data_IF_453699187620
#
_entry.id   IF_453699187620
#
_cell.length_a   1.000
_cell.length_b   1.000
_cell.length_c   1.000
_cell.angle_alpha   90.00
_cell.angle_beta   90.00
_cell.angle_gamma   90.00
#
_symmetry.space_group_name_H-M   'P 1'
#
loop_
_entity.id
_entity.type
_entity.pdbx_description
1 polymer ?
#
# COMPACT_ATOMS: atom_id res chain seq x y z
N UNK A 1 -6.04 0.17 25.40
CA UNK A 1 -4.75 0.90 25.71
C UNK A 1 -4.67 0.59 27.40
N UNK A 2 -5.40 1.15 27.94
CA UNK A 2 -5.45 1.18 29.73
C UNK A 2 -5.54 0.09 30.27
N UNK A 3 -5.53 -1.36 29.12
CA UNK A 3 -5.65 -2.70 29.81
C UNK A 3 -4.57 -3.49 29.35
N UNK A 4 -3.87 -3.06 28.98
CA UNK A 4 -2.17 -3.89 28.82
C UNK A 4 -1.61 -3.59 30.08
N UNK A 5 -0.89 -5.15 30.25
CA UNK A 5 -0.34 -5.28 31.97
C UNK A 5 1.14 -5.94 31.15
N UNK A 6 2.02 -5.23 32.54
CA UNK A 6 3.50 -5.96 32.18
C UNK A 6 3.67 -7.63 31.39
N UNK A 7 2.10 -8.39 31.86
CA UNK A 7 2.60 -9.84 31.65
C UNK A 7 2.35 -9.66 30.76
N UNK A 8 1.75 -9.44 29.76
CA UNK A 8 1.15 -9.51 28.38
C UNK A 8 2.26 -8.79 27.40
N UNK A 9 3.52 -7.67 27.55
CA UNK A 9 4.37 -7.36 27.12
C UNK A 9 5.06 -8.71 27.34
N UNK A 10 5.51 -9.24 28.91
CA UNK A 10 6.43 -10.73 28.63
C UNK A 10 6.09 -11.25 27.57
N UNK A 11 4.74 -12.07 27.84
CA UNK A 11 4.39 -13.01 26.87
C UNK A 11 4.59 -12.89 25.59
N UNK A 12 4.24 -11.66 25.51
CA UNK A 12 4.45 -10.93 23.77
C UNK A 12 5.92 -10.97 23.53
N UNK A 13 6.66 -10.89 24.18
CA UNK A 13 8.47 -10.54 23.82
C UNK A 13 8.55 -12.58 23.43
N UNK A 14 8.26 -13.57 24.93
CA UNK A 14 8.48 -14.26 25.21
C UNK A 14 7.88 -15.50 24.10
N UNK A 15 7.24 -14.91 23.72
CA UNK A 15 6.65 -16.07 22.42
C UNK A 15 7.17 -15.46 20.82
N UNK A 16 7.34 -14.00 20.51
CA UNK A 16 7.63 -13.25 19.53
C UNK A 16 8.85 -13.13 19.02
N UNK A 17 9.76 -13.58 20.40
CA UNK A 17 11.35 -12.54 20.05
C UNK A 17 12.23 -13.68 20.22
N UNK A 18 12.31 -14.31 18.68
CA UNK A 18 13.10 -16.22 19.14
C UNK A 18 14.11 -15.35 18.16
N UNK A 19 15.27 -16.81 18.15
CA UNK A 19 16.23 -16.84 16.78
C UNK A 19 15.80 -17.18 15.49
N UNK A 20 14.50 -17.52 15.12
CA UNK A 20 13.88 -17.97 13.78
C UNK A 20 12.58 -16.78 13.38
N UNK A 21 12.88 -16.18 14.08
CA UNK A 21 12.04 -14.44 13.78
C UNK A 21 13.21 -13.36 13.76
N UNK A 22 14.00 -13.11 14.44
CA UNK A 22 14.64 -12.55 14.26
C UNK A 22 15.98 -12.30 13.31
N UNK A 23 15.99 -11.06 12.15
CA UNK A 23 17.02 -11.03 11.22
C UNK A 23 17.87 -9.96 11.29
N UNK A 24 18.86 -9.95 11.43
CA UNK A 24 19.82 -8.72 11.80
C UNK A 24 20.63 -8.26 10.33
N UNK A 25 20.28 -6.71 9.95
CA UNK A 25 20.18 -6.29 8.88
C UNK A 25 21.53 -5.06 8.56
N UNK A 26 22.76 -4.76 8.41
CA UNK A 26 23.68 -4.19 7.89
C UNK A 26 24.53 -3.56 7.31
N UNK A 27 24.18 -2.46 6.93
CA UNK A 27 25.00 -1.72 5.56
C UNK A 27 25.87 -0.54 5.86
N UNK A 28 26.94 -0.37 5.45
CA UNK A 28 28.01 0.45 5.29
C UNK A 28 29.21 -0.07 5.20
N UNK A 29 30.51 0.54 6.15
CA UNK A 29 31.64 -0.07 5.64
C UNK A 29 31.92 -1.16 6.81
N UNK A 30 31.43 -2.30 6.56
CA UNK A 30 31.45 -3.53 7.64
C UNK A 30 32.13 -4.76 6.68
N UNK A 31 32.25 -5.56 7.20
CA UNK A 31 32.89 -6.89 6.96
C UNK A 31 32.21 -8.02 7.60
N UNK A 32 31.80 -8.72 7.19
CA UNK A 32 30.32 -9.35 7.22
C UNK A 32 30.63 -11.00 8.66
N UNK A 33 32.18 -11.05 8.36
CA UNK A 33 32.71 -12.22 9.63
C UNK A 33 33.07 -11.15 11.07
N UNK A 34 32.76 -9.34 10.67
CA UNK A 34 33.26 -8.90 12.11
C UNK A 34 31.64 -9.08 12.66
N UNK A 35 30.83 -8.23 11.68
CA UNK A 35 29.33 -8.65 12.08
C UNK A 35 28.73 -9.66 12.82
N UNK A 36 28.81 -11.00 12.29
CA UNK A 36 28.56 -12.17 12.71
C UNK A 36 29.26 -12.43 14.40
N UNK A 37 30.50 -12.14 14.27
CA UNK A 37 31.13 -11.96 15.62
C UNK A 37 30.55 -11.27 16.35
N UNK A 38 30.39 -10.16 15.94
CA UNK A 38 29.82 -9.26 17.03
C UNK A 38 28.75 -9.38 17.87
N UNK A 39 27.31 -10.05 17.02
CA UNK A 39 26.30 -10.30 17.51
C UNK A 39 25.63 -12.01 17.73
N UNK A 40 27.17 -12.96 17.73
CA UNK A 40 27.00 -14.39 17.85
C UNK A 40 26.15 -14.86 19.08
N UNK A 41 26.91 -14.03 20.35
CA UNK A 41 26.48 -14.50 21.43
C UNK A 41 25.21 -13.73 21.82
N UNK A 42 24.93 -12.78 21.39
CA UNK A 42 23.32 -12.08 21.59
C UNK A 42 22.35 -13.14 20.71
N UNK A 43 23.19 -13.75 19.21
CA UNK A 43 22.01 -14.47 18.73
C UNK A 43 21.80 -16.00 19.34
N UNK A 44 22.76 -16.25 19.99
CA UNK A 44 22.67 -17.67 20.76
C UNK A 44 21.60 -17.62 21.72
N UNK A 45 21.85 -16.13 22.85
CA UNK A 45 21.00 -15.96 23.66
C UNK A 45 19.41 -16.02 23.50
N UNK A 46 18.94 -15.91 22.50
CA UNK A 46 17.78 -15.86 21.86
C UNK A 46 17.13 -17.04 22.41
N UNK A 47 15.83 -17.47 22.58
CA UNK A 47 15.17 -18.34 22.46
C UNK A 47 15.06 -19.29 21.21
N UNK A 48 14.83 -20.40 20.70
CA UNK A 48 14.08 -21.18 20.01
C UNK A 48 12.84 -20.90 20.06
N UNK A 49 12.44 -20.87 18.74
CA UNK A 49 10.99 -20.59 18.63
C UNK A 49 10.62 -20.83 16.79
N UNK A 50 9.27 -20.92 17.04
CA UNK A 50 8.58 -21.01 15.34
C UNK A 50 8.15 -19.62 14.88
N UNK A 51 8.44 -19.49 14.23
CA UNK A 51 7.22 -18.53 13.47
C UNK A 51 5.99 -18.01 13.74
N UNK A 52 5.50 -16.47 14.54
CA UNK A 52 4.00 -17.08 15.03
C UNK A 52 2.72 -17.34 14.15
N UNK A 53 2.26 -18.18 14.21
CA UNK A 53 0.99 -18.16 13.13
C UNK A 53 0.07 -17.40 13.43
N UNK A 54 -0.77 -17.14 12.50
CA UNK A 54 -1.46 -16.07 12.19
C UNK A 54 -3.04 -16.72 11.65
N UNK A 55 -4.04 -16.11 11.95
CA UNK A 55 -5.45 -16.42 11.17
C UNK A 55 -5.19 -15.51 9.81
N UNK A 56 -5.07 -16.78 9.40
CA UNK A 56 -5.47 -16.12 7.38
C UNK A 56 -6.75 -15.51 7.15
N UNK A 57 -6.75 -14.76 6.42
CA UNK A 57 -7.63 -14.09 6.21
C UNK A 57 -8.67 -14.86 5.10
N UNK A 58 -9.98 -14.63 5.45
CA UNK A 58 -10.90 -15.69 5.34
C UNK A 58 -11.58 -15.36 4.07
N UNK A 59 -11.69 -13.84 3.16
CA UNK A 59 -12.07 -13.27 2.77
C UNK A 59 -13.66 -12.82 3.12
N UNK A 60 -13.71 -12.61 3.88
CA UNK A 60 -14.49 -12.16 5.44
C UNK A 60 -15.36 -10.89 4.36
N UNK A 61 -16.61 -10.63 3.87
CA UNK A 61 -17.75 -9.54 3.44
C UNK A 61 -16.97 -8.47 4.82
N UNK A 62 -16.50 -6.71 4.62
CA UNK A 62 -16.49 -5.71 5.18
C UNK A 62 -17.55 -5.67 5.81
N UNK A 63 -18.17 -6.13 6.88
CA UNK A 63 -19.39 -5.66 7.54
C UNK A 63 -19.72 -4.27 7.76
N UNK A 64 -19.00 -3.61 7.93
CA UNK A 64 -19.22 -1.74 7.62
C UNK A 64 -17.83 -1.14 6.88
N UNK A 65 -19.01 -0.64 5.64
CA UNK A 65 -18.17 -0.39 4.55
C UNK A 65 -18.23 1.14 4.27
N UNK A 66 -18.60 2.01 5.02
CA UNK A 66 -18.70 3.67 4.96
C UNK A 66 -18.35 3.64 6.87
N UNK A 67 -17.65 4.93 7.09
CA UNK A 67 -17.33 5.63 8.31
C UNK A 67 -17.46 7.03 7.63
N UNK A 68 -18.28 8.03 8.50
CA UNK A 68 -17.92 9.20 8.44
C UNK A 68 -18.11 10.33 9.89
N UNK A 69 -17.05 10.76 9.91
CA UNK A 69 -16.58 12.07 11.13
C UNK A 69 -17.50 13.16 10.38
N UNK A 70 -18.49 13.73 10.73
CA UNK A 70 -18.83 14.96 10.54
C UNK A 70 -17.99 16.19 11.42
N UNK A 71 -17.26 16.31 11.03
CA UNK A 71 -16.19 17.76 11.47
C UNK A 71 -16.17 19.02 11.02
N UNK A 72 -16.12 20.13 11.36
CA UNK A 72 -16.14 21.71 11.16
C UNK A 72 -14.40 21.70 10.55
N UNK A 73 -14.01 21.04 9.58
CA UNK A 73 -12.71 21.24 9.19
C UNK A 73 -12.61 22.15 7.69
N UNK A 74 -11.35 22.54 7.40
CA UNK A 74 -11.24 23.66 6.47
C UNK A 74 -11.39 22.94 5.22
N UNK A 75 -10.78 21.40 5.49
CA UNK A 75 -10.73 20.58 4.11
C UNK A 75 -11.67 19.27 4.66
N UNK A 76 -12.32 18.55 3.87
CA UNK A 76 -12.84 17.35 3.37
C UNK A 76 -11.96 15.96 3.44
N UNK A 77 -11.54 15.18 4.35
CA UNK A 77 -10.64 14.08 4.12
C UNK A 77 -11.24 12.90 3.58
N UNK A 78 -11.15 12.19 2.64
CA UNK A 78 -11.59 11.15 2.05
C UNK A 78 -10.49 10.29 1.65
N UNK A 79 -10.82 8.72 2.15
CA UNK A 79 -10.05 7.82 2.20
C UNK A 79 -11.22 6.35 1.84
N UNK A 80 -10.14 5.76 0.27
CA UNK A 80 -11.07 4.86 -0.09
C UNK A 80 -10.22 3.53 0.14
N UNK A 81 -10.25 2.79 0.06
CA UNK A 81 -9.84 1.08 0.36
C UNK A 81 -10.58 0.04 -0.76
N UNK A 82 -9.81 -1.19 -1.41
CA UNK A 82 -10.13 -2.17 -1.68
C UNK A 82 -9.20 -3.41 -1.39
N UNK A 83 -9.53 -4.32 -1.59
CA UNK A 83 -8.75 -5.43 -1.05
C UNK A 83 -8.31 -5.76 -2.42
N UNK A 84 -6.90 -5.49 -2.40
CA UNK A 84 -5.71 -6.14 -3.12
C UNK A 84 -4.77 -7.55 -2.74
N UNK A 85 -4.53 -8.14 -3.85
CA UNK A 85 -3.10 -9.17 -3.89
C UNK A 85 -2.56 -9.56 -2.79
N UNK A 86 -1.83 -10.03 -2.33
CA UNK A 86 -0.91 -10.27 -1.27
C UNK A 86 0.29 -10.18 -2.09
N UNK A 87 1.61 -10.53 -0.75
CA UNK A 87 2.74 -10.52 -1.41
C UNK A 87 3.43 -11.23 -2.26
N UNK A 88 2.93 -12.48 -2.05
CA UNK A 88 3.37 -13.53 -2.78
C UNK A 88 3.09 -13.69 -4.01
N UNK A 89 2.13 -12.95 -4.50
CA UNK A 89 1.21 -12.74 -6.18
C UNK A 89 2.03 -11.97 -6.92
N UNK A 90 2.35 -12.93 -8.19
CA UNK A 90 3.76 -12.04 -9.20
C UNK A 90 2.83 -10.54 -9.71
N UNK A 91 1.84 -10.71 -9.68
CA UNK A 91 0.79 -9.24 -10.39
C UNK A 91 1.44 -8.22 -9.59
N UNK A 92 1.61 -8.56 -7.90
CA UNK A 92 2.00 -7.47 -7.23
C UNK A 92 2.98 -6.12 -7.97
N UNK A 93 3.65 -6.27 -8.73
CA UNK A 93 3.99 -5.40 -9.88
C UNK A 93 3.58 -4.51 -10.89
N UNK A 94 2.48 -5.85 -11.08
CA UNK A 94 1.12 -4.65 -11.99
C UNK A 94 0.55 -3.86 -11.55
N UNK A 95 0.13 -4.09 -9.94
CA UNK A 95 -0.30 -3.63 -8.75
C UNK A 95 0.21 -2.14 -8.12
N UNK A 96 1.81 -2.33 -8.29
CA UNK A 96 2.44 -0.91 -7.78
C UNK A 96 2.30 -0.38 -9.02
N UNK A 97 2.27 -0.58 -10.43
CA UNK A 97 2.23 0.56 -11.47
C UNK A 97 0.95 0.60 -12.01
N UNK A 98 -0.70 0.36 -11.44
CA UNK A 98 -1.50 0.75 -11.14
C UNK A 98 -1.59 1.60 -10.54
N UNK A 99 -1.19 1.69 -9.17
CA UNK A 99 -0.70 2.90 -8.41
C UNK A 99 -0.21 4.09 -8.52
N UNK A 100 0.80 3.60 -8.97
CA UNK A 100 1.79 5.11 -10.01
C UNK A 100 0.82 5.71 -10.89
N UNK A 101 0.32 4.87 -11.66
CA UNK A 101 -0.14 5.62 -12.76
C UNK A 101 -1.72 6.33 -12.54
N UNK A 102 -1.86 5.59 -11.07
CA UNK A 102 -3.62 6.24 -10.38
C UNK A 102 -3.30 7.47 -9.54
N UNK A 103 -2.35 7.82 -8.87
CA UNK A 103 -2.06 8.66 -7.97
C UNK A 103 -0.92 9.13 -7.15
N UNK A 104 0.03 8.53 -7.72
CA UNK A 104 1.36 7.98 -6.42
C UNK A 104 2.20 9.76 -7.26
N UNK A 105 2.36 10.91 -8.21
CA UNK A 105 2.68 11.72 -8.95
C UNK A 105 2.05 12.56 -9.65
N UNK A 106 2.50 13.88 -9.59
CA UNK A 106 2.05 14.50 -10.75
C UNK A 106 1.35 14.70 -12.15
N UNK A 107 2.25 13.06 -12.79
CA UNK A 107 1.66 12.86 -13.91
C UNK A 107 0.49 11.95 -13.92
N UNK A 108 -0.20 11.60 -12.63
CA UNK A 108 -0.70 10.36 -12.52
C UNK A 108 -2.72 11.15 -12.81
N UNK A 109 -3.69 10.13 -13.09
CA UNK A 109 -4.81 10.43 -13.54
C UNK A 109 -5.73 11.35 -12.46
N UNK A 110 -5.62 10.62 -11.67
CA UNK A 110 -5.87 11.38 -10.44
C UNK A 110 -5.30 12.51 -10.05
N UNK A 111 -4.13 12.91 -10.24
CA UNK A 111 -3.11 14.12 -9.78
C UNK A 111 -3.78 15.29 -11.12
N UNK A 112 -3.71 14.64 -12.22
CA UNK A 112 -4.27 15.75 -13.53
C UNK A 112 -5.74 15.96 -13.50
N UNK A 113 -6.94 15.19 -12.99
CA UNK A 113 -7.80 15.44 -13.22
C UNK A 113 -8.42 16.26 -11.71
N UNK A 114 -8.49 15.71 -10.68
CA UNK A 114 -8.89 16.30 -9.62
C UNK A 114 -8.18 17.40 -9.16
N UNK A 115 -7.32 17.72 -9.27
CA UNK A 115 -5.73 18.89 -8.96
C UNK A 115 -5.62 20.08 -10.03
N UNK A 116 -5.19 19.25 -11.40
CA UNK A 116 -4.91 20.20 -12.84
C UNK A 116 -5.83 20.91 -13.07
N UNK A 117 -7.36 20.31 -13.21
CA UNK A 117 -8.34 20.13 -14.54
C UNK A 117 -9.11 20.71 -13.61
N UNK A 118 -9.63 20.25 -12.26
CA UNK A 118 -11.01 20.15 -12.09
C UNK A 118 -10.88 21.35 -10.70
N UNK A 119 -9.35 21.17 -10.23
CA UNK A 119 -9.43 22.30 -8.70
C UNK A 119 -10.17 21.62 -7.72
N UNK A 120 -10.19 20.47 -7.54
CA UNK A 120 -11.07 19.96 -6.36
C UNK A 120 -10.15 19.42 -5.19
N UNK A 121 -9.11 19.23 -4.93
CA UNK A 121 -8.07 19.06 -4.27
C UNK A 121 -6.74 19.56 -4.51
N UNK A 122 -5.98 19.97 -3.25
CA UNK A 122 -4.68 20.42 -3.61
C UNK A 122 -3.68 19.24 -3.35
N UNK A 123 -4.07 17.94 -2.76
CA UNK A 123 -3.66 16.58 -2.25
C UNK A 123 -4.37 15.14 -2.64
N UNK A 124 -3.54 14.72 -3.49
CA UNK A 124 -4.36 13.28 -4.05
C UNK A 124 -3.68 12.01 -4.20
N UNK A 125 -3.49 11.16 -3.58
CA UNK A 125 -2.56 10.13 -3.31
C UNK A 125 -2.95 8.53 -3.48
N UNK A 126 -2.59 8.09 -4.35
CA UNK A 126 -2.85 6.20 -4.17
C UNK A 126 -1.42 5.63 -3.63
N UNK A 127 -2.00 4.26 -3.26
CA UNK A 127 -0.71 3.48 -2.88
C UNK A 127 -1.22 1.97 -2.32
N UNK A 128 -0.35 0.88 -2.39
CA UNK A 128 -0.48 0.00 -2.57
C UNK A 128 0.25 -0.56 -0.43
N UNK A 129 -0.52 -1.82 -0.14
CA UNK A 129 -0.07 -2.60 0.74
C UNK A 129 0.06 -3.83 0.40
N UNK A 130 1.19 -4.65 0.99
CA UNK A 130 1.11 -6.30 0.41
C UNK A 130 1.48 -6.94 1.35
N UNK A 131 0.21 -7.52 2.46
CA UNK A 131 0.49 -8.41 3.34
C UNK A 131 0.86 -9.87 2.84
N UNK A 132 1.10 -10.92 3.81
CA UNK A 132 1.26 -12.15 3.62
C UNK A 132 0.56 -12.77 3.11
N UNK A 133 -1.01 -12.49 3.28
CA UNK A 133 -2.10 -13.03 3.24
C UNK A 133 -3.42 -12.10 2.03
N UNK A 134 -3.14 -11.41 2.39
CA UNK A 134 -3.73 -9.89 1.64
C UNK A 134 -3.42 -8.49 1.50
N UNK A 135 -4.30 -8.34 0.99
CA UNK A 135 -3.34 -6.58 0.43
C UNK A 135 -4.48 -5.23 0.05
N UNK A 136 -3.90 -4.03 0.18
CA UNK A 136 -4.65 -2.95 0.11
C UNK A 136 -4.27 -2.16 -1.24
N UNK A 137 -4.92 -1.89 -1.78
CA UNK A 137 -5.40 -0.42 -3.08
C UNK A 137 -6.18 0.42 -2.23
N UNK A 138 -5.25 1.79 -1.78
CA UNK A 138 -6.07 2.81 -1.14
C UNK A 138 -5.53 3.97 -1.96
N UNK A 139 -6.93 5.21 -1.81
CA UNK A 139 -6.62 6.27 -2.37
C UNK A 139 -7.15 7.61 -1.65
N UNK A 140 -6.06 8.23 -1.26
CA UNK A 140 -6.56 9.35 -0.08
C UNK A 140 -6.53 10.45 -0.58
N UNK A 141 -7.70 11.68 -0.56
CA UNK A 141 -7.97 12.77 -0.90
C UNK A 141 -8.43 14.09 0.14
N UNK A 142 -7.52 14.73 -0.05
CA UNK A 142 -7.54 16.01 0.87
C UNK A 142 -8.51 17.13 -0.24
N UNK A 143 -9.96 17.64 -0.20
CA UNK A 143 -10.86 18.25 -0.83
C UNK A 143 -11.07 19.58 -0.32
N UNK A 144 -11.31 20.28 -1.25
CA UNK A 144 -11.91 21.62 -0.77
C UNK A 144 -13.75 21.33 -0.26
N UNK A 145 -14.34 21.88 0.64
CA UNK A 145 -15.68 21.81 1.02
C UNK A 145 -16.49 22.08 0.23
N UNK A 146 -17.72 21.03 -0.18
CA UNK A 146 -18.07 20.89 -0.92
C UNK A 146 -18.20 19.90 -2.36
N UNK A 147 -16.49 19.82 -2.75
CA UNK A 147 -15.91 19.24 -3.96
C UNK A 147 -16.22 17.79 -3.59
N UNK A 148 -16.55 17.51 -2.75
CA UNK A 148 -16.71 15.71 -2.26
C UNK A 148 -17.60 15.14 -3.15
N UNK A 149 -18.94 15.47 -3.41
CA UNK A 149 -19.65 14.73 -4.22
C UNK A 149 -19.21 14.54 -6.36
N UNK A 150 -18.36 15.61 -6.54
CA UNK A 150 -18.05 16.03 -7.74
C UNK A 150 -16.82 15.23 -8.17
N UNK A 151 -15.83 14.90 -6.38
CA UNK A 151 -14.79 13.88 -6.59
C UNK A 151 -15.08 12.78 -6.77
N UNK A 152 -15.80 12.38 -6.03
CA UNK A 152 -16.40 10.91 -6.03
C UNK A 152 -16.68 10.42 -7.62
N UNK A 153 -17.42 10.88 -8.01
CA UNK A 153 -17.82 10.89 -9.79
C UNK A 153 -16.98 10.74 -9.96
N UNK A 154 -15.34 11.81 -9.99
CA UNK A 154 -14.14 11.95 -11.34
C UNK A 154 -13.22 10.51 -10.80
N UNK A 155 -13.13 10.14 -9.57
CA UNK A 155 -12.39 9.09 -8.53
C UNK A 155 -13.19 7.67 -9.78
N UNK A 156 -14.74 7.60 -9.47
CA UNK A 156 -15.04 6.29 -9.83
C UNK A 156 -14.80 6.25 -11.66
N UNK A 157 -15.20 7.80 -12.01
CA UNK A 157 -15.04 6.96 -13.71
C UNK A 157 -13.08 7.27 -14.14
N UNK A 158 -12.27 7.19 -13.70
CA UNK A 158 -10.94 7.45 -13.81
C UNK A 158 -10.43 5.42 -13.05
N UNK A 159 -11.03 5.27 -12.24
CA UNK A 159 -11.64 3.85 -11.82
C UNK A 159 -12.41 2.91 -12.86
N UNK A 160 -13.52 3.18 -13.25
CA UNK A 160 -13.90 2.34 -14.61
C UNK A 160 -13.04 1.88 -15.19
N UNK A 161 -12.31 3.87 -15.83
CA UNK A 161 -11.77 3.12 -17.49
C UNK A 161 -10.52 2.21 -16.98
N UNK A 162 -9.80 2.19 -15.98
CA UNK A 162 -8.75 1.05 -16.05
C UNK A 162 -9.52 -0.21 -15.87
N UNK A 163 -10.53 -0.24 -15.69
CA UNK A 163 -11.18 -2.04 -16.63
C UNK A 163 -11.89 -1.76 -17.28
N UNK A 164 -12.20 -0.75 -17.69
CA UNK A 164 -12.68 -0.97 -19.44
C UNK A 164 -11.68 -0.99 -20.64
N UNK A 165 -10.65 0.02 -20.25
CA UNK A 165 -9.53 -0.13 -21.04
C UNK A 165 -7.86 -0.35 -20.72
N UNK A 166 -7.09 -1.14 -20.92
CA UNK A 166 -5.74 -0.72 -20.50
C UNK A 166 -4.90 0.68 -20.48
N UNK A 167 -4.12 1.10 -19.55
CA UNK A 167 -3.17 2.04 -19.91
C UNK A 167 -2.65 2.17 -21.10
N UNK A 168 -2.23 3.78 -21.24
CA UNK A 168 -1.61 3.54 -22.67
C UNK A 168 -0.23 3.17 -22.43
N UNK A 169 0.79 2.42 -23.61
CA UNK A 169 2.23 2.02 -23.69
C UNK A 169 3.01 3.27 -22.79
N UNK A 170 2.31 4.38 -22.89
CA UNK A 170 3.07 5.64 -22.76
C UNK A 170 3.15 5.89 -21.48
N UNK A 171 2.06 5.56 -20.71
CA UNK A 171 1.85 5.68 -19.41
C UNK A 171 2.80 4.61 -18.69
N UNK A 172 2.61 3.09 -19.09
CA UNK A 172 2.69 2.10 -18.58
C UNK A 172 4.63 2.69 -17.93
N UNK A 173 5.27 3.16 -19.37
CA UNK A 173 6.60 3.37 -19.69
C UNK A 173 6.88 4.07 -18.74
N UNK A 174 5.87 5.82 -18.45
CA UNK A 174 6.63 6.54 -17.11
C UNK A 174 6.16 5.85 -16.21
N UNK A 175 5.74 5.03 -15.73
CA UNK A 175 5.17 4.62 -14.62
C UNK A 175 6.68 3.28 -14.15
N UNK A 176 6.72 2.65 -15.24
CA UNK A 176 7.99 1.84 -14.78
C UNK A 176 9.09 2.76 -14.64
N UNK A 177 9.55 3.72 -15.44
CA UNK A 177 10.49 4.34 -15.29
C UNK A 177 10.53 5.05 -13.89
N UNK A 178 9.36 5.76 -13.58
CA UNK A 178 9.35 6.34 -12.31
C UNK A 178 9.64 5.60 -11.37
N UNK A 179 8.76 3.95 -10.91
CA UNK A 179 9.10 2.91 -9.92
C UNK A 179 10.60 2.75 -9.61
N UNK A 180 11.43 2.49 -11.02
CA UNK A 180 12.75 1.94 -11.03
C UNK A 180 13.76 3.28 -10.88
N UNK A 181 13.22 4.10 -10.75
CA UNK A 181 14.34 5.42 -10.43
C UNK A 181 13.89 5.88 -9.04
N UNK A 182 12.30 5.61 -8.56
CA UNK A 182 12.55 5.54 -7.16
C UNK A 182 12.89 4.58 -6.28
N UNK A 183 13.13 3.45 -6.83
CA UNK A 183 14.15 2.40 -6.09
C UNK A 183 15.58 3.05 -6.18
N UNK A 184 15.86 3.03 -7.28
CA UNK A 184 17.12 3.21 -7.22
C UNK A 184 17.99 4.60 -6.00
N UNK A 185 17.05 5.67 -5.77
CA UNK A 185 17.28 6.70 -5.54
C UNK A 185 16.97 6.56 -3.91
N UNK A 186 16.35 5.64 -3.29
CA UNK A 186 15.99 5.06 -2.51
C UNK A 186 17.05 3.66 -1.55
N UNK A 187 17.82 3.05 -2.60
CA UNK A 187 19.01 2.39 -2.37
C UNK A 187 19.97 3.54 -1.85
N UNK A 188 20.53 4.50 -2.19
CA UNK A 188 21.59 5.25 -1.88
C UNK A 188 21.69 5.61 -0.35
N UNK A 189 20.63 5.31 0.47
CA UNK A 189 20.68 5.12 2.03
C UNK A 189 20.57 4.32 1.94
N UNK A 190 22.03 4.16 3.29
CA UNK A 190 22.32 2.57 3.80
C UNK A 190 21.22 2.35 4.66
N UNK A 191 20.46 3.15 5.38
CA UNK A 191 18.70 2.88 6.10
C UNK A 191 18.48 2.34 4.94
N UNK A 192 17.80 2.83 4.32
CA UNK A 192 16.97 2.23 3.02
C UNK A 192 17.62 0.76 2.52
N UNK A 193 18.80 0.45 2.54
CA UNK A 193 19.64 -0.83 2.28
C UNK A 193 19.44 -2.10 3.26
N UNK A 194 19.62 -1.16 4.70
CA UNK A 194 18.96 -2.29 5.64
C UNK A 194 18.00 -2.70 5.46
N UNK A 195 16.85 -1.43 5.34
CA UNK A 195 14.97 -2.32 5.52
C UNK A 195 15.13 -3.28 4.50
N UNK A 196 15.29 -2.79 3.29
CA UNK A 196 15.41 -3.50 2.39
C UNK A 196 15.59 -5.27 2.69
N UNK A 197 16.99 -5.47 2.64
CA UNK A 197 17.54 -6.22 3.41
C UNK A 197 16.50 -7.14 4.07
N UNK A 198 15.97 -6.53 4.91
CA UNK A 198 15.19 -6.96 6.25
C UNK A 198 14.12 -7.49 5.82
N UNK A 199 13.28 -6.54 5.11
CA UNK A 199 12.11 -6.95 4.40
C UNK A 199 12.13 -8.22 3.29
N UNK A 200 12.73 -8.26 2.84
CA UNK A 200 13.10 -9.27 2.01
C UNK A 200 13.62 -10.69 2.97
N UNK A 201 14.31 -10.83 3.86
CA UNK A 201 14.49 -11.91 4.21
C UNK A 201 13.32 -12.13 5.28
N UNK A 202 12.63 -11.42 5.48
CA UNK A 202 11.53 -11.75 6.18
C UNK A 202 10.37 -12.19 5.45
N UNK A 203 10.43 -11.77 4.43
CA UNK A 203 8.80 -11.80 3.51
C UNK A 203 9.34 -12.88 2.78
N UNK A 204 10.47 -13.14 2.13
CA UNK A 204 10.78 -14.35 0.78
C UNK A 204 12.29 -15.23 1.22
N UNK A 205 12.75 -15.19 2.61
CA UNK A 205 13.83 -15.58 2.70
C UNK A 205 15.23 -15.44 2.09
N UNK A 206 15.14 -15.00 1.27
CA UNK A 206 16.25 -14.24 0.59
C UNK A 206 16.40 -12.59 0.35
N UNK A 207 17.42 -12.63 0.23
CA UNK A 207 17.60 -10.64 -0.01
C UNK A 207 17.26 -10.70 -1.78
N UNK A 208 16.42 -10.07 -2.07
CA UNK A 208 15.78 -9.94 -3.58
C UNK A 208 16.60 -9.13 -4.07
N UNK A 209 17.27 -8.86 -5.34
CA UNK A 209 17.94 -8.60 -6.00
C UNK A 209 17.50 -7.40 -6.40
N UNK A 210 17.67 -5.85 -6.57
CA UNK A 210 16.84 -4.16 -6.94
C UNK A 210 16.60 -4.76 -8.48
N UNK A 211 18.02 -5.66 -9.28
CA UNK A 211 17.94 -6.15 -10.81
C UNK A 211 16.68 -6.77 -10.48
N UNK A 212 16.05 -7.84 -10.02
CA UNK A 212 15.21 -8.66 -10.31
C UNK A 212 13.96 -8.05 -10.25
N UNK A 213 13.73 -7.41 -9.25
CA UNK A 213 12.82 -6.06 -9.12
C UNK A 213 12.60 -4.92 -10.46
N UNK A 214 13.29 -4.84 -10.83
CA UNK A 214 13.66 -3.86 -12.04
C UNK A 214 13.21 -4.69 -13.03
N UNK A 215 13.70 -6.01 -13.72
CA UNK A 215 12.79 -7.20 -14.69
C UNK A 215 11.70 -7.28 -14.48
N UNK A 216 11.30 -7.82 -13.45
CA UNK A 216 9.30 -8.20 -13.23
C UNK A 216 8.73 -6.90 -13.46
N UNK A 217 9.25 -5.85 -13.27
CA UNK A 217 8.71 -4.25 -13.69
C UNK A 217 8.68 -3.85 -14.70
N UNK A 218 9.74 -4.15 -15.59
CA UNK A 218 9.68 -4.09 -17.11
C UNK A 218 8.97 -4.83 -17.92
N UNK A 219 8.44 -6.14 -17.04
CA UNK A 219 7.85 -7.14 -18.01
C UNK A 219 6.04 -6.96 -17.89
N UNK A 220 5.88 -5.97 -17.06
CA UNK A 220 4.47 -5.99 -16.66
C UNK A 220 4.03 -5.03 -18.29
N UNK A 221 2.49 -5.86 -18.56
CA UNK A 221 1.99 -5.15 -20.06
C UNK A 221 0.76 -4.49 -19.67
N UNK A 222 0.47 -3.38 -20.13
CA UNK A 222 -0.95 -2.45 -20.05
C UNK A 222 -2.25 -3.97 -19.37
N UNK A 223 -2.34 -5.13 -20.05
CA UNK A 223 -3.37 -5.80 -19.72
C UNK A 223 -2.99 -6.20 -18.48
N UNK A 224 -1.93 -6.78 -18.26
CA UNK A 224 -1.92 -7.23 -16.55
C UNK A 224 -1.48 -5.89 -15.87
N UNK A 225 -1.91 -4.71 -15.84
CA UNK A 225 -2.13 -3.32 -14.95
C UNK A 225 -3.66 -3.49 -15.08
N UNK A 226 -4.43 -3.84 -16.39
CA UNK A 226 -6.32 -3.34 -16.40
C UNK A 226 -6.53 -4.86 -16.05
N UNK A 227 -6.38 -6.10 -15.62
CA UNK A 227 -6.64 -7.24 -15.32
C UNK A 227 -6.32 -7.04 -13.71
N UNK A 228 -5.53 -6.75 -13.05
CA UNK A 228 -5.15 -5.85 -11.90
C UNK A 228 -6.32 -5.01 -11.51
N UNK A 229 -6.63 -3.88 -12.28
CA UNK A 229 -7.31 -3.19 -11.45
C UNK A 229 -8.76 -3.56 -11.72
N UNK A 230 -9.32 -4.28 -12.76
CA UNK A 230 -10.74 -5.29 -12.88
C UNK A 230 -11.21 -6.01 -11.30
N UNK A 231 -9.52 -6.62 -10.63
CA UNK A 231 -9.08 -7.80 -9.93
C UNK A 231 -9.88 -6.38 -8.27
N UNK A 232 -8.85 -5.73 -8.05
CA UNK A 232 -9.28 -4.92 -7.13
C UNK A 232 -10.83 -4.09 -7.04
N UNK A 233 -10.66 -2.63 -8.24
CA UNK A 233 -12.08 -1.92 -8.08
C UNK A 233 -13.63 -2.90 -8.36
N UNK A 234 -13.69 -3.39 -7.25
CA UNK A 234 -15.01 -3.93 -7.34
C UNK A 234 -15.60 -3.20 -6.08
N UNK A 235 -17.10 -2.08 -6.85
CA UNK A 235 -17.88 -1.43 -5.78
C UNK A 235 -18.20 -1.58 -4.79
N UNK A 236 -18.36 -3.77 -4.78
CA UNK A 236 -19.03 -4.44 -3.73
C UNK A 236 -18.15 -4.61 -2.87
N UNK A 237 -17.21 -4.36 -2.73
CA UNK A 237 -15.99 -4.78 -1.98
C UNK A 237 -15.08 -3.62 -1.28
N UNK A 238 -15.37 -2.31 -2.02
CA UNK A 238 -14.58 -0.75 -1.08
C UNK A 238 -15.10 -0.52 -0.01
N UNK A 239 -13.68 0.01 1.03
CA UNK A 239 -14.22 0.76 2.07
C UNK A 239 -14.47 2.21 2.05
N UNK A 240 -15.06 2.84 2.59
CA UNK A 240 -14.83 4.60 2.58
C UNK A 240 -14.84 5.40 3.98
N UNK A 241 -13.93 6.10 4.12
CA UNK A 241 -14.17 6.81 5.19
C UNK A 241 -14.23 8.15 4.89
N UNK A 242 -14.61 9.21 5.91
CA UNK A 242 -14.70 10.56 5.44
C UNK A 242 -14.42 11.37 6.09
N UNK A 243 -13.66 11.97 6.79
CA UNK A 243 -13.75 13.09 8.05
C UNK A 243 -13.75 15.04 7.00
N UNK A 244 -15.36 15.81 7.38
CA UNK A 244 -15.47 16.83 7.36
C UNK A 244 -16.89 17.23 7.26
N UNK A 245 -17.28 18.42 6.78
CA UNK A 245 -18.61 19.04 7.06
C UNK A 245 -19.63 18.18 6.59
N UNK A 246 -19.92 16.98 6.08
CA UNK A 246 -20.64 16.01 5.72
C UNK A 246 -21.53 15.22 6.71
N UNK A 247 -22.79 14.68 6.47
CA UNK A 247 -23.60 13.98 7.33
C UNK A 247 -23.86 12.36 6.61
N UNK A 248 -23.71 11.95 7.22
CA UNK A 248 -24.51 10.40 6.56
C UNK A 248 -24.88 10.08 5.78
N UNK A 249 -25.91 10.47 6.10
CA UNK A 249 -26.94 10.15 5.04
C UNK A 249 -27.18 10.98 3.51
N UNK A 250 -25.98 11.73 3.43
CA UNK A 250 -25.78 12.44 2.24
C UNK A 250 -24.78 11.71 1.50
N UNK A 251 -23.85 11.53 2.43
CA UNK A 251 -22.50 10.04 2.08
C UNK A 251 -23.65 9.07 1.65
N UNK A 252 -24.00 8.22 1.99
CA UNK A 252 -24.98 7.38 1.41
C UNK A 252 -25.61 7.70 0.25
N UNK A 253 -26.25 8.24 -0.10
CA UNK A 253 -26.95 8.92 -1.07
C UNK A 253 -26.02 9.44 -2.43
N UNK A 254 -24.93 10.22 -1.76
CA UNK A 254 -24.05 9.89 -2.91
C UNK A 254 -22.45 9.37 -3.38
N UNK A 255 -22.66 8.12 -2.70
CA UNK A 255 -21.96 6.98 -2.82
C UNK A 255 -22.57 6.14 -3.80
N UNK A 256 -23.86 5.86 -3.34
CA UNK A 256 -24.69 5.27 -4.69
C UNK A 256 -25.04 6.07 -5.81
N UNK A 257 -25.08 7.46 -5.64
CA UNK A 257 -25.37 8.49 -7.13
C UNK A 257 -23.84 7.95 -8.18
N UNK A 258 -22.67 7.87 -7.38
CA UNK A 258 -21.74 7.76 -7.84
C UNK A 258 -21.61 6.31 -8.52
N UNK A 259 -22.05 5.53 -7.99
CA UNK A 259 -21.83 4.07 -8.22
C UNK A 259 -20.65 3.13 -7.67
N UNK A 260 -20.25 4.02 -6.91
CA UNK A 260 -19.46 3.54 -6.17
C UNK A 260 -19.89 2.46 -4.70
#
# INVERSE_FOLDING_TARGET
>A
IGRIRRRDLTNYIDRNYNGCTTVITVAGRCRHEDVVSKFRSAMEDLPSGNPPEFERWNGTKLQNRMAVAKEGTEQTHLALGYHAINRNDDRRHALKLLSVILGENMSSRLFQQLRERYAYCYSVHSGTLVLEDSGLMSICVGLEPGKLKSALRAIRHELERFCTEPPSEKELRQAQEYTIGQNELSLESTTNQIMWMGESIIAYEYVIHPEEVQAKVKEVTPEAVQAVACLCFDPARMGLAVVGPVGEGEMHRWVAESGL
#
